data_IF_173539245888
#
_entry.id   IF_173539245888
#
_cell.length_a   1.000
_cell.length_b   1.000
_cell.length_c   1.000
_cell.angle_alpha   90.00
_cell.angle_beta   90.00
_cell.angle_gamma   90.00
#
_symmetry.space_group_name_H-M   'P 1'
#
loop_
_entity.id
_entity.type
_entity.pdbx_description
1 polymer ?
#
# COMPACT_ATOMS: atom_id res chain seq x y z
N UNK A 1 4.40 3.57 14.65
CA UNK A 1 3.64 2.77 13.41
C UNK A 1 3.08 1.23 14.34
N UNK A 2 3.79 0.60 15.12
CA UNK A 2 2.91 -0.32 14.87
C UNK A 2 1.93 -0.52 16.12
N UNK A 3 1.89 -0.12 17.40
CA UNK A 3 0.88 -0.03 18.05
C UNK A 3 -0.62 0.93 17.41
N UNK A 4 -0.06 2.06 16.34
CA UNK A 4 -1.33 2.57 15.30
C UNK A 4 -1.82 1.47 15.07
N UNK A 5 -0.86 0.36 13.71
CA UNK A 5 -1.34 -0.51 13.49
C UNK A 5 -2.47 -1.27 14.03
N UNK A 6 -1.76 -1.29 15.06
CA UNK A 6 -2.77 -2.81 16.21
C UNK A 6 -4.07 -1.87 16.58
N UNK A 7 -3.99 -0.94 16.70
CA UNK A 7 -5.19 -0.04 17.64
C UNK A 7 -6.58 -0.35 16.23
N UNK A 8 -5.86 0.67 15.12
CA UNK A 8 -6.91 0.57 14.06
C UNK A 8 -7.43 -0.84 13.17
N UNK A 9 -6.68 -1.66 13.35
CA UNK A 9 -6.61 -3.75 12.99
C UNK A 9 -7.52 -4.07 14.31
N UNK A 10 -7.63 -3.84 15.15
CA UNK A 10 -8.44 -4.17 16.30
C UNK A 10 -7.24 -5.89 16.69
N UNK A 11 -5.67 -5.70 16.33
CA UNK A 11 -4.84 -6.48 16.49
C UNK A 11 -4.40 -6.78 17.69
N UNK A 12 -4.08 -7.77 18.12
CA UNK A 12 -3.25 -8.21 19.36
C UNK A 12 -1.75 -8.45 19.06
N UNK A 13 -1.38 -9.09 17.90
CA UNK A 13 -0.05 -9.47 17.53
C UNK A 13 0.06 -8.71 16.41
N UNK A 14 1.05 -7.89 16.33
CA UNK A 14 1.73 -7.37 15.08
C UNK A 14 3.00 -7.86 14.27
N UNK A 15 3.09 -8.21 13.32
CA UNK A 15 4.21 -8.71 12.38
C UNK A 15 4.32 -7.18 11.67
N UNK A 16 5.73 -7.07 11.58
CA UNK A 16 6.17 -5.90 10.73
C UNK A 16 6.25 -6.62 9.08
N UNK A 17 6.07 -6.44 7.91
CA UNK A 17 5.79 -6.98 6.84
C UNK A 17 7.33 -5.90 6.39
N UNK A 18 7.22 -4.95 5.70
CA UNK A 18 8.47 -4.02 5.08
C UNK A 18 8.02 -2.97 5.12
N UNK A 19 8.88 -2.42 4.70
CA UNK A 19 9.15 -0.39 4.46
C UNK A 19 9.56 -0.29 3.19
N UNK A 20 9.34 0.99 3.05
CA UNK A 20 9.56 1.80 0.94
C UNK A 20 9.60 3.38 1.66
N UNK A 21 10.44 3.94 1.46
CA UNK A 21 10.55 5.42 1.27
C UNK A 21 9.72 5.46 -0.28
N UNK A 22 9.74 6.38 -0.18
CA UNK A 22 8.87 7.11 -1.70
C UNK A 22 9.38 8.73 -1.30
N UNK A 23 10.14 9.14 -2.75
CA UNK A 23 10.30 10.36 -2.90
C UNK A 23 9.93 11.16 -4.52
N UNK A 24 9.05 12.33 -4.30
CA UNK A 24 9.02 12.64 -5.78
C UNK A 24 9.83 13.90 -5.58
N UNK A 25 10.67 14.42 -6.28
CA UNK A 25 11.44 15.61 -6.31
C UNK A 25 10.43 16.45 -7.16
N UNK A 26 11.22 17.94 -6.43
CA UNK A 26 10.43 19.16 -7.16
C UNK A 26 10.28 19.08 -8.54
N UNK A 27 9.16 19.05 -9.43
CA UNK A 27 8.61 19.39 -10.56
C UNK A 27 8.34 17.94 -11.55
N UNK A 28 8.50 16.69 -11.00
CA UNK A 28 8.43 15.18 -11.33
C UNK A 28 6.89 14.97 -11.75
N UNK A 29 6.36 14.72 -12.67
CA UNK A 29 5.77 14.67 -13.57
C UNK A 29 5.20 13.19 -12.80
N UNK A 30 5.85 12.29 -12.38
CA UNK A 30 5.54 10.65 -12.53
C UNK A 30 4.73 10.82 -11.74
N UNK A 31 3.61 9.85 -11.69
CA UNK A 31 2.19 9.70 -10.91
C UNK A 31 2.71 8.12 -10.08
N UNK A 32 1.96 7.76 -8.85
CA UNK A 32 1.80 6.34 -8.05
C UNK A 32 0.59 6.39 -9.25
N UNK A 33 0.52 4.96 -10.24
CA UNK A 33 -0.73 5.00 -10.42
C UNK A 33 -1.80 4.46 -9.27
N UNK A 34 -3.30 4.36 -9.89
CA UNK A 34 -4.46 3.82 -9.06
C UNK A 34 -3.88 2.05 -8.40
N UNK A 35 -3.61 1.69 -7.77
CA UNK A 35 -3.49 0.43 -7.11
C UNK A 35 -3.63 -0.30 -6.08
N UNK A 36 -3.92 -1.70 -5.73
CA UNK A 36 -3.95 -2.15 -4.48
C UNK A 36 -2.83 -2.55 -3.89
N UNK A 37 -2.51 -2.33 -2.32
CA UNK A 37 -1.44 -3.25 -2.38
C UNK A 37 -1.00 -4.74 -1.98
N UNK A 38 -2.39 -5.18 -1.37
CA UNK A 38 -2.26 -6.55 -0.99
C UNK A 38 -1.99 -7.41 -1.83
N UNK A 39 -2.92 -7.21 -3.50
CA UNK A 39 -2.50 -7.99 -4.71
C UNK A 39 -0.92 -8.36 -4.69
N UNK A 40 -0.21 -7.15 -4.80
CA UNK A 40 1.11 -7.59 -4.73
C UNK A 40 2.14 -8.69 -3.77
N UNK A 41 1.44 -8.99 -2.92
CA UNK A 41 1.89 -9.45 -1.43
C UNK A 41 1.63 -10.76 -1.35
N UNK A 42 2.80 -11.41 -1.18
CA UNK A 42 2.23 -13.02 -0.37
C UNK A 42 1.84 -13.27 0.62
N UNK A 43 0.99 -12.49 0.89
CA UNK A 43 -0.11 -12.73 2.36
C UNK A 43 -1.80 -12.04 2.19
N UNK A 44 -2.14 -13.19 2.68
CA UNK A 44 -3.81 -13.05 2.81
C UNK A 44 -4.13 -12.74 4.09
N UNK A 45 -5.67 -12.28 4.48
CA UNK A 45 -6.31 -11.90 5.53
C UNK A 45 -6.86 -10.39 5.59
N UNK A 46 -7.68 -9.60 6.88
CA UNK A 46 -8.02 -8.37 6.29
C UNK A 46 -7.41 -7.84 7.36
N UNK A 47 -6.50 -7.84 8.42
CA UNK A 47 -5.70 -7.13 9.15
C UNK A 47 -4.64 -6.97 8.62
N UNK A 48 -4.04 -6.71 7.36
CA UNK A 48 -2.64 -6.12 6.68
C UNK A 48 -3.11 -4.30 6.30
N UNK A 49 -2.03 -4.08 7.07
CA UNK A 49 -1.98 -2.17 6.31
C UNK A 49 -0.97 -1.54 6.59
N UNK A 50 -1.11 -0.38 5.32
CA UNK A 50 -0.09 0.71 5.53
C UNK A 50 -0.46 1.83 6.26
N UNK A 51 0.98 1.83 7.26
CA UNK A 51 0.94 3.42 7.79
C UNK A 51 1.93 4.11 6.77
N UNK A 52 1.47 4.92 6.38
CA UNK A 52 2.17 6.20 5.48
C UNK A 52 2.51 7.45 6.06
N UNK A 53 3.47 8.25 6.34
CA UNK A 53 4.42 9.05 6.99
C UNK A 53 5.23 9.90 6.38
N UNK A 54 4.40 11.30 5.73
CA UNK A 54 4.66 12.28 5.07
C UNK A 54 6.18 12.84 6.06
N UNK A 55 7.16 13.09 5.22
CA UNK A 55 8.46 13.49 6.35
C UNK A 55 8.38 15.15 5.53
N UNK A 56 8.08 15.27 4.67
CA UNK A 56 7.63 17.19 4.24
C UNK A 56 6.59 17.77 4.61
N UNK A 57 5.81 18.99 4.79
CA UNK A 57 4.75 19.32 4.30
C UNK A 57 3.94 18.75 3.14
N UNK A 58 3.22 18.27 2.81
CA UNK A 58 2.50 17.74 1.98
C UNK A 58 1.08 18.46 1.61
N UNK A 59 0.83 19.25 0.43
CA UNK A 59 -0.47 20.08 0.21
C UNK A 59 -1.68 18.34 -0.16
N UNK A 60 -2.10 18.74 -0.28
CA UNK A 60 -3.70 17.84 -0.91
C UNK A 60 -3.44 17.83 -1.81
N UNK A 61 -3.17 18.34 -2.99
CA UNK A 61 -3.09 17.77 -4.70
C UNK A 61 -1.74 17.00 -4.70
N UNK A 62 -0.67 16.90 -3.80
CA UNK A 62 0.14 15.93 -4.26
C UNK A 62 0.47 15.15 -3.09
N UNK A 63 -0.45 14.56 -2.39
CA UNK A 63 -0.92 13.54 -1.19
C UNK A 63 -1.59 12.22 -1.75
N UNK A 64 -1.44 10.78 -1.43
CA UNK A 64 -1.85 10.35 -0.86
C UNK A 64 -3.51 10.34 -1.49
N UNK A 65 -4.01 9.87 -3.03
CA UNK A 65 -5.49 9.93 -3.03
C UNK A 65 -5.91 8.53 -2.81
N UNK A 66 -7.12 8.46 -2.55
CA UNK A 66 -8.34 7.31 -2.11
C UNK A 66 -9.73 6.50 -3.04
N UNK A 67 -9.64 5.95 -3.24
CA UNK A 67 -11.24 5.55 -3.63
C UNK A 67 -12.05 5.25 -2.38
N UNK A 68 -12.81 6.06 -2.02
CA UNK A 68 -13.67 5.53 -0.75
C UNK A 68 -14.58 4.66 -0.68
N UNK A 69 -14.30 3.91 0.15
CA UNK A 69 -14.87 2.21 0.12
C UNK A 69 -13.92 1.05 -0.45
N UNK A 70 -13.38 1.09 -0.83
CA UNK A 70 -12.60 0.45 -2.05
C UNK A 70 -11.73 -0.42 -1.15
N UNK A 71 -11.85 -0.57 -0.19
CA UNK A 71 -11.00 -1.60 0.62
C UNK A 71 -12.15 -3.02 0.35
N UNK A 72 -13.01 -2.47 0.15
CA UNK A 72 -14.43 -3.79 0.16
C UNK A 72 -14.26 -4.68 -1.24
N UNK A 73 -13.38 -3.70 -2.39
CA UNK A 73 -13.62 -4.28 -3.20
C UNK A 73 -13.10 -5.88 -3.98
N UNK A 74 -12.97 -6.64 -4.37
CA UNK A 74 -12.16 -8.11 -5.00
C UNK A 74 -10.72 -7.30 -5.35
N UNK A 75 -9.68 -8.25 -5.25
CA UNK A 75 -8.44 -8.20 -5.81
C UNK A 75 -8.15 -7.85 -7.15
N UNK A 76 -7.35 -6.88 -7.66
CA UNK A 76 -7.30 -6.57 -8.98
C UNK A 76 -6.00 -6.74 -9.39
N UNK A 77 -5.65 -6.94 -10.21
CA UNK A 77 -4.47 -7.27 -11.12
C UNK A 77 -3.14 -6.42 -11.30
N UNK A 78 -2.17 -6.32 -10.32
CA UNK A 78 -1.22 -5.78 -10.02
C UNK A 78 -0.17 -5.27 -11.24
N UNK A 79 0.66 -3.90 -11.70
CA UNK A 79 0.92 -3.34 -12.35
C UNK A 79 2.29 -2.86 -12.13
N UNK A 80 3.25 -3.45 -12.85
CA UNK A 80 4.53 -2.39 -12.98
C UNK A 80 4.62 -0.90 -12.83
N UNK A 81 4.61 -0.59 -11.57
CA UNK A 81 4.75 0.95 -11.80
C UNK A 81 5.75 1.80 -12.60
N UNK A 82 6.62 1.05 -13.51
CA UNK A 82 7.67 1.68 -14.20
C UNK A 82 6.95 1.98 -15.49
N UNK A 83 6.38 1.01 -16.61
CA UNK A 83 5.73 0.94 -17.63
C UNK A 83 3.90 0.44 -17.86
N UNK A 84 3.65 0.62 -16.81
CA UNK A 84 1.89 -0.03 -16.11
C UNK A 84 2.21 -1.29 -17.27
N UNK A 85 2.83 -2.21 -17.17
CA UNK A 85 2.71 -3.58 -17.72
C UNK A 85 1.98 -4.31 -16.36
N UNK A 86 1.17 -5.75 -17.03
CA UNK A 86 0.47 -6.47 -16.01
C UNK A 86 1.40 -6.92 -15.21
N UNK A 87 0.81 -7.74 -14.15
CA UNK A 87 1.09 -8.95 -14.00
C UNK A 87 1.19 -10.14 -14.32
N UNK A 88 1.65 -11.10 -14.93
CA UNK A 88 1.54 -12.34 -15.44
C UNK A 88 1.29 -13.15 -14.72
N UNK A 89 0.05 -14.27 -14.81
CA UNK A 89 0.11 -15.02 -14.33
C UNK A 89 -1.37 -15.38 -13.29
N UNK A 90 -1.53 -14.17 -12.83
CA UNK A 90 -1.99 -13.82 -11.56
C UNK A 90 -4.14 -14.55 -11.29
N UNK A 91 -4.56 -14.17 -12.43
CA UNK A 91 -5.88 -14.74 -12.88
C UNK A 91 -6.59 -13.56 -12.51
N UNK A 92 -6.24 -12.21 -11.94
CA UNK A 92 -7.05 -11.50 -11.12
C UNK A 92 -7.60 -10.13 -12.34
N UNK A 93 -8.81 -9.55 -12.41
CA UNK A 93 -9.50 -8.62 -13.13
C UNK A 93 -8.85 -7.54 -12.86
N UNK A 94 -8.76 -6.90 -13.79
CA UNK A 94 -7.65 -5.32 -14.11
C UNK A 94 -8.92 -4.68 -13.64
N UNK A 95 -8.02 -3.50 -12.61
CA UNK A 95 -8.53 -2.29 -11.74
C UNK A 95 -9.00 -1.48 -12.92
N UNK A 96 -10.81 -1.20 -12.53
CA UNK A 96 -11.06 -0.27 -13.34
C UNK A 96 -10.61 0.80 -13.69
N UNK A 97 -10.44 1.52 -14.57
CA UNK A 97 -9.58 2.93 -15.04
C UNK A 97 -10.04 4.35 -14.35
N UNK A 98 -9.82 4.31 -12.90
CA UNK A 98 -10.23 5.50 -12.16
C UNK A 98 -9.73 6.88 -12.97
N UNK A 99 -9.07 6.75 -13.26
CA UNK A 99 -8.40 7.98 -13.71
C UNK A 99 -9.49 8.87 -15.04
N UNK A 100 -9.73 7.91 -15.75
CA UNK A 100 -11.29 8.14 -17.13
C UNK A 100 -12.69 8.44 -16.35
N UNK A 101 -12.57 7.89 -14.85
CA UNK A 101 -13.83 6.95 -14.33
C UNK A 101 -13.89 8.38 -13.32
N UNK A 102 -13.22 9.38 -12.66
CA UNK A 102 -13.06 10.40 -11.95
C UNK A 102 -14.28 10.76 -11.17
N UNK A 103 -14.84 11.01 -11.77
CA UNK A 103 -16.06 11.71 -11.44
C UNK A 103 -17.38 10.55 -11.07
N UNK A 104 -17.08 9.48 -11.04
CA UNK A 104 -18.03 8.90 -10.56
C UNK A 104 -17.45 8.13 -8.94
N UNK A 105 -16.23 8.57 -8.26
CA UNK A 105 -15.83 7.95 -7.61
C UNK A 105 -15.58 9.62 -6.68
N UNK A 106 -16.39 8.62 -5.21
CA UNK A 106 -15.96 9.63 -4.15
C UNK A 106 -14.11 9.41 -3.44
N UNK A 107 -13.62 10.65 -4.07
CA UNK A 107 -11.83 10.92 -3.98
C UNK A 107 -11.40 11.34 -2.35
N UNK A 108 -11.04 10.90 -1.81
CA UNK A 108 -10.12 11.22 -0.49
C UNK A 108 -9.10 11.64 -0.43
N UNK A 109 -8.37 12.71 0.24
CA UNK A 109 -6.92 13.16 0.12
C UNK A 109 -7.41 14.28 0.78
N UNK A 110 -5.88 14.60 2.07
CA UNK A 110 -5.84 15.26 2.90
C UNK A 110 -4.72 16.28 2.77
N UNK A 111 -4.30 17.65 3.13
CA UNK A 111 -3.24 18.08 3.56
C UNK A 111 -2.15 17.42 4.85
N UNK A 112 -1.04 17.25 4.71
CA UNK A 112 -0.68 16.46 5.52
C UNK A 112 0.80 17.38 5.83
N UNK A 113 1.67 16.80 7.73
CA UNK A 113 2.49 17.33 7.85
C UNK A 113 3.38 16.82 8.20
N UNK A 114 4.89 16.80 8.72
CA UNK A 114 5.42 15.74 9.97
C UNK A 114 5.06 15.64 10.97
N UNK A 115 4.51 14.34 11.21
CA UNK A 115 3.73 13.85 12.65
C UNK A 115 2.71 13.42 12.53
N UNK A 116 1.61 13.61 10.82
CA UNK A 116 0.91 13.25 11.04
C UNK A 116 1.08 11.04 10.45
N UNK A 117 -0.35 10.66 9.86
CA UNK A 117 0.20 9.60 9.14
C UNK A 117 -1.51 9.16 8.83
N UNK A 118 -1.22 8.46 7.44
CA UNK A 118 -2.49 7.74 6.65
C UNK A 118 -2.22 6.14 7.22
N UNK A 119 -3.64 6.00 7.88
CA UNK A 119 -3.68 4.43 7.94
C UNK A 119 -4.37 4.01 7.16
N UNK A 120 -4.34 2.72 6.13
CA UNK A 120 -5.64 2.34 5.22
C UNK A 120 -4.88 0.59 5.48
N UNK A 121 -6.45 0.40 5.02
CA UNK A 121 -6.35 -1.44 4.89
C UNK A 121 -5.60 -1.98 3.29
N UNK A 122 -5.22 -3.13 2.99
CA UNK A 122 -3.97 -3.27 1.81
C UNK A 122 -4.74 -3.43 0.40
N UNK A 123 -6.22 -3.54 0.81
CA UNK A 123 -6.95 -3.40 -0.03
C UNK A 123 -7.78 -1.97 -0.97
N UNK A 124 -7.35 -0.94 -0.14
CA UNK A 124 -7.67 0.13 -0.45
C UNK A 124 -7.05 0.53 -1.88
N UNK A 125 -7.96 1.13 -2.87
CA UNK A 125 -7.89 1.45 -4.09
C UNK A 125 -7.10 2.97 -3.82
N UNK A 126 -5.61 2.81 -3.84
CA UNK A 126 -5.06 4.43 -3.91
C UNK A 126 -3.76 4.24 -5.05
N UNK A 127 -3.76 5.81 -5.15
CA UNK A 127 -2.34 6.27 -6.29
C UNK A 127 -2.01 7.72 -5.31
N UNK A 128 -0.91 8.51 -6.27
CA UNK A 128 -0.66 9.86 -6.15
C UNK A 128 -0.19 10.50 -7.47
N UNK A 129 -0.70 11.61 -7.23
CA UNK A 129 -0.26 12.61 -8.55
C UNK A 129 1.52 12.73 -8.35
N UNK A 130 1.79 13.27 -9.37
CA UNK A 130 3.17 13.96 -9.60
C UNK A 130 3.65 14.66 -8.22
N UNK A 131 5.00 15.42 -8.19
CA UNK A 131 4.79 16.50 -7.21
C UNK A 131 5.52 18.12 -8.09
N UNK A 132 4.14 18.77 -8.60
CA UNK A 132 4.09 20.04 -9.31
C UNK A 132 4.35 20.99 -8.33
N UNK A 133 5.27 20.92 -7.29
CA UNK A 133 6.42 21.71 -6.33
C UNK A 133 7.37 22.35 -7.39
N UNK A 134 7.78 23.70 -7.51
CA UNK A 134 8.83 23.87 -8.31
C UNK A 134 10.37 24.03 -6.71
N UNK A 135 10.23 23.77 -5.62
CA UNK A 135 10.62 24.08 -4.88
C UNK A 135 10.92 22.86 -3.78
N UNK A 136 10.22 22.12 -3.66
CA UNK A 136 10.24 21.28 -2.64
C UNK A 136 9.89 20.23 -2.87
N UNK A 137 10.63 18.96 -2.20
CA UNK A 137 10.55 17.79 -2.80
C UNK A 137 9.61 17.22 -2.06
N UNK A 138 9.00 16.14 -2.18
CA UNK A 138 8.13 15.59 -1.07
C UNK A 138 8.19 14.00 -1.03
N UNK A 139 8.24 13.87 0.16
CA UNK A 139 9.50 12.53 1.09
C UNK A 139 8.68 12.02 2.06
N UNK A 140 7.73 10.58 2.06
CA UNK A 140 7.38 9.72 3.19
C UNK A 140 8.17 8.47 3.24
N UNK A 141 7.66 8.03 4.45
CA UNK A 141 8.07 6.48 4.76
C UNK A 141 6.40 5.54 4.22
N UNK A 142 6.65 4.85 3.98
CA UNK A 142 5.52 3.86 4.28
C UNK A 142 5.93 2.50 4.77
N UNK A 143 5.45 2.38 5.77
CA UNK A 143 5.59 1.10 6.87
C UNK A 143 3.94 -0.23 7.08
N UNK A 144 4.45 -1.50 6.55
CA UNK A 144 3.35 -2.70 6.81
C UNK A 144 3.45 -3.29 7.55
N UNK A 145 2.20 -3.29 8.43
CA UNK A 145 2.03 -4.53 9.39
C UNK A 145 0.67 -5.18 8.43
N UNK A 146 1.02 -6.93 9.38
CA UNK A 146 0.38 -7.69 9.42
C UNK A 146 -0.37 -7.89 11.05
N UNK A 147 -1.37 -8.20 10.94
CA UNK A 147 -2.34 -8.50 12.18
C UNK A 147 -2.30 -10.02 12.61
N UNK A 148 -3.73 -10.24 13.40
CA UNK A 148 -3.17 -11.85 14.04
C UNK A 148 -4.13 -12.75 12.77
N UNK A 149 -4.89 -12.24 12.13
CA UNK A 149 -5.62 -13.18 10.54
C UNK A 149 -4.44 -13.64 9.76
N UNK A 150 -3.71 -12.54 9.71
CA UNK A 150 -2.53 -12.33 8.38
C UNK A 150 -2.03 -13.74 8.30
N UNK A 151 -1.86 -14.44 7.24
CA UNK A 151 -1.39 -15.68 6.74
C UNK A 151 -0.51 -15.59 5.38
N UNK A 152 0.51 -16.06 5.67
CA UNK A 152 1.33 -16.37 4.42
C UNK A 152 0.71 -16.76 2.73
N UNK A 153 0.78 -16.46 1.80
CA UNK A 153 -0.42 -17.14 1.15
C UNK A 153 0.64 -17.11 -0.45
N UNK A 154 0.69 -18.11 -0.85
CA UNK A 154 1.73 -18.25 -2.46
C UNK A 154 0.30 -17.95 -3.14
N UNK A 155 0.72 -16.83 -4.34
CA UNK A 155 -0.27 -16.27 -4.92
C UNK A 155 0.47 -16.88 -6.84
N UNK A 156 -0.69 -17.29 -7.42
CA UNK A 156 -0.35 -17.75 -8.83
C UNK A 156 0.36 -16.39 -9.45
N UNK A 157 1.09 -16.49 -10.04
CA UNK A 157 2.08 -15.36 -10.72
C UNK A 157 3.05 -15.00 -10.04
N UNK A 158 3.02 -13.36 -10.57
CA UNK A 158 4.35 -12.68 -9.98
C UNK A 158 4.09 -12.22 -8.53
N UNK A 159 4.90 -11.98 -7.35
CA UNK A 159 4.60 -11.17 -6.28
C UNK A 159 6.05 -10.31 -6.16
N UNK A 160 5.73 -8.77 -5.58
CA UNK A 160 6.51 -8.00 -5.53
C UNK A 160 7.19 -8.71 -3.84
N UNK A 161 6.92 -9.15 -3.02
CA UNK A 161 7.24 -9.00 -1.41
C UNK A 161 6.48 -10.45 -1.15
N UNK A 162 7.30 -11.53 -0.29
CA UNK A 162 8.96 -11.21 0.13
C UNK A 162 9.95 -11.25 -1.53
N UNK A 163 10.93 -10.58 -1.28
CA UNK A 163 12.02 -10.40 -2.62
C UNK A 163 12.32 -11.70 -2.25
N UNK A 164 12.38 -12.89 -1.39
CA UNK A 164 13.33 -14.23 -1.20
C UNK A 164 12.25 -15.20 -0.07
N UNK A 165 13.08 -16.02 0.21
CA UNK A 165 11.92 -17.05 0.62
C UNK A 165 12.28 -16.83 1.92
N UNK A 166 10.75 -16.79 2.75
CA UNK A 166 10.77 -16.44 3.71
C UNK A 166 10.85 -18.18 5.17
N UNK A 167 10.69 -18.76 4.21
CA UNK A 167 10.16 -20.47 4.63
C UNK A 167 9.06 -20.63 5.58
N UNK A 168 8.21 -20.13 4.83
CA UNK A 168 6.86 -20.16 5.57
C UNK A 168 5.98 -21.07 4.52
N UNK A 169 5.30 -22.08 4.83
CA UNK A 169 4.26 -22.58 3.76
C UNK A 169 3.09 -21.95 3.74
N UNK A 170 2.19 -22.01 2.85
CA UNK A 170 0.66 -21.23 2.44
C UNK A 170 0.20 -22.01 4.27
N UNK A 171 -0.99 -20.77 4.63
CA UNK A 171 -1.38 -20.55 6.15
C UNK A 171 -0.58 -20.84 7.03
N UNK A 172 0.34 -20.44 6.85
CA UNK A 172 1.33 -20.45 7.78
C UNK A 172 1.43 -18.71 8.91
N UNK A 173 1.35 -18.27 9.60
CA UNK A 173 1.63 -16.92 10.69
C UNK A 173 3.40 -16.52 10.08
N UNK A 174 2.75 -15.11 9.71
CA UNK A 174 3.88 -13.90 9.20
C UNK A 174 4.86 -13.93 10.39
N UNK A 175 5.30 -15.00 10.61
CA UNK A 175 6.15 -14.53 12.03
C UNK A 175 7.38 -15.60 11.73
N UNK A 176 8.61 -14.81 11.45
CA UNK A 176 9.80 -15.05 10.78
C UNK A 176 10.91 -13.69 10.97
N UNK A 177 12.24 -14.51 10.50
CA UNK A 177 12.87 -13.43 10.49
C UNK A 177 12.48 -12.18 9.78
N UNK A 178 12.56 -12.33 8.38
CA UNK A 178 11.43 -11.36 7.46
C UNK A 178 10.34 -10.99 8.27
N UNK A 179 9.70 -11.01 8.97
CA UNK A 179 8.41 -10.90 9.08
C UNK A 179 8.18 -11.01 10.47
N UNK A 180 9.67 -10.10 11.33
CA UNK A 180 9.45 -10.28 12.99
C UNK A 180 8.34 -9.62 13.82
N UNK A 181 7.90 -10.66 14.86
CA UNK A 181 6.91 -10.01 15.47
C UNK A 181 7.18 -8.91 16.37
N UNK A 182 6.33 -7.72 16.44
CA UNK A 182 6.59 -6.22 17.08
C UNK A 182 5.86 -6.19 18.46
N UNK A 183 4.62 -6.62 18.61
CA UNK A 183 3.96 -6.80 19.80
C UNK A 183 3.31 -7.79 19.85
#
# INVERSE_FOLDING_TARGET
>A
AARIAASIMGASRINFFYDQMFVKESGTPERTPWHQDQPYWAVSGQQVCSVWIPLDPIQKAASLQFVKGSHSWPAHNPHHFGDDSPYEGTGLPELPNIESEIEEYEILSWDMVPGDCLVFQGMSVHGSPGNNSKEHRRRALATRWCGDDARYCHKAGEVAIPTSDPGLADGDLLDCDLFPSIL
#
